data_IF_547552981413
#
_entry.id   IF_547552981413
#
_cell.length_a   1.000
_cell.length_b   1.000
_cell.length_c   1.000
_cell.angle_alpha   90.00
_cell.angle_beta   90.00
_cell.angle_gamma   90.00
#
_symmetry.space_group_name_H-M   'P 1'
#
loop_
_entity.id
_entity.type
_entity.pdbx_description
1 polymer ?
#
# COMPACT_ATOMS: atom_id res chain seq x y z
N UNK A 1 -4.67 -5.59 -2.27
CA UNK A 1 -4.91 -5.93 -3.48
C UNK A 1 -4.03 -5.63 -4.44
N UNK A 2 -3.95 -4.45 -4.37
CA UNK A 2 -2.74 -3.93 -5.82
C UNK A 2 -1.66 -3.93 -5.33
N UNK A 3 -1.04 -4.13 -4.35
CA UNK A 3 0.48 -4.83 -4.22
C UNK A 3 0.85 -6.29 -4.81
N UNK A 4 -0.56 -7.11 -4.64
CA UNK A 4 0.34 -8.75 -5.41
C UNK A 4 0.40 -8.69 -6.69
N UNK A 5 -0.10 -7.70 -7.55
CA UNK A 5 0.14 -7.64 -8.88
C UNK A 5 1.87 -7.07 -8.90
N UNK A 6 2.36 -6.40 -8.07
CA UNK A 6 3.35 -5.21 -8.13
C UNK A 6 4.55 -5.75 -8.04
N UNK A 7 4.81 -6.78 -6.78
CA UNK A 7 6.04 -7.20 -6.07
C UNK A 7 6.36 -8.64 -6.76
N UNK A 8 5.86 -9.25 -7.86
CA UNK A 8 6.00 -10.72 -8.39
C UNK A 8 6.31 -10.49 -9.45
N UNK A 9 7.36 -10.40 -10.01
CA UNK A 9 8.06 -10.96 -11.64
C UNK A 9 7.94 -9.78 -12.44
N UNK A 10 6.96 -10.13 -13.79
CA UNK A 10 6.86 -9.23 -14.46
C UNK A 10 5.33 -8.55 -14.63
N UNK A 11 4.20 -9.68 -14.15
CA UNK A 11 3.03 -9.12 -13.96
C UNK A 11 2.09 -9.83 -12.97
N UNK A 12 1.00 -9.70 -12.60
CA UNK A 12 -0.23 -11.16 -12.35
C UNK A 12 -1.30 -9.93 -12.09
N UNK A 13 -2.24 -11.11 -12.12
CA UNK A 13 -3.91 -10.51 -12.62
C UNK A 13 -4.35 -11.04 -10.70
N UNK A 14 -4.95 -9.60 -10.29
CA UNK A 14 -5.75 -9.89 -8.83
C UNK A 14 -6.98 -10.81 -9.69
N UNK A 15 -7.71 -11.38 -8.58
CA UNK A 15 -9.03 -12.06 -8.45
C UNK A 15 -10.18 -11.32 -7.64
N UNK A 16 -9.49 -11.56 -6.30
CA UNK A 16 -10.38 -11.10 -5.33
C UNK A 16 -9.42 -10.46 -4.23
N UNK A 17 -10.26 -9.78 -3.31
CA UNK A 17 -9.45 -8.87 -2.85
C UNK A 17 -10.06 -9.48 -0.86
N UNK A 18 -9.34 -9.39 0.19
CA UNK A 18 -9.81 -9.79 1.42
C UNK A 18 -9.29 -8.11 2.50
N UNK A 19 -10.09 -8.14 3.29
CA UNK A 19 -9.56 -7.18 4.25
C UNK A 19 -9.38 -7.54 5.87
N UNK A 20 -9.11 -6.94 6.41
CA UNK A 20 -8.89 -7.29 8.17
C UNK A 20 -8.37 -6.25 8.52
N UNK A 21 -9.56 -6.00 9.37
CA UNK A 21 -9.66 -4.38 10.49
C UNK A 21 -9.51 -4.39 11.90
N UNK A 22 -8.28 -4.04 12.38
CA UNK A 22 -8.09 -3.80 13.83
C UNK A 22 -8.04 -2.54 14.72
N UNK A 23 -9.02 -2.33 15.53
CA UNK A 23 -9.13 -1.43 15.93
C UNK A 23 -9.48 -1.40 17.66
N UNK A 24 -9.32 -0.98 18.50
CA UNK A 24 -9.55 -0.35 20.16
C UNK A 24 -11.27 -0.53 19.89
N UNK A 25 -11.64 -1.22 21.00
CA UNK A 25 -13.19 -1.12 20.39
C UNK A 25 -14.12 -0.09 20.29
N UNK A 26 -15.23 -0.36 19.72
CA UNK A 26 -16.03 0.17 19.15
C UNK A 26 -17.29 1.34 20.07
N UNK A 27 -17.58 0.56 21.10
CA UNK A 27 -18.55 0.89 21.77
C UNK A 27 -19.73 0.65 21.30
N UNK A 28 -20.24 0.56 20.19
CA UNK A 28 -21.37 0.54 19.28
C UNK A 28 -22.37 -0.16 19.81
N UNK A 29 -22.77 -0.85 21.01
CA UNK A 29 -23.63 -1.89 21.33
C UNK A 29 -23.37 -1.94 23.16
N UNK A 30 -24.49 -1.46 23.58
CA UNK A 30 -24.97 -1.59 25.39
C UNK A 30 -24.62 -3.23 25.50
N UNK A 31 -24.60 -2.99 26.51
CA UNK A 31 -24.65 -4.66 27.66
C UNK A 31 -22.89 -5.56 27.17
N UNK A 32 -22.08 -5.20 26.43
CA UNK A 32 -20.64 -5.46 26.47
C UNK A 32 -19.58 -5.18 27.64
N UNK A 33 -19.70 -5.69 28.97
CA UNK A 33 -18.81 -5.83 29.80
C UNK A 33 -17.15 -5.52 29.93
N UNK A 34 -17.09 -6.14 28.64
CA UNK A 34 -15.30 -6.24 28.24
C UNK A 34 -14.93 -4.80 27.73
N UNK A 35 -16.25 -3.95 27.48
CA UNK A 35 -15.91 -2.82 26.70
C UNK A 35 -15.86 -1.58 27.93
N UNK A 36 -16.85 -1.74 28.94
CA UNK A 36 -17.25 -1.25 29.70
C UNK A 36 -16.10 -0.86 30.86
N UNK A 37 -15.30 -2.70 31.02
CA UNK A 37 -14.17 -2.85 31.89
C UNK A 37 -12.90 -1.75 31.75
N UNK A 38 -12.88 -1.26 30.30
CA UNK A 38 -11.45 -0.51 29.98
C UNK A 38 -12.17 1.33 29.56
N UNK A 39 -11.82 2.31 30.27
CA UNK A 39 -11.79 3.24 30.17
C UNK A 39 -11.93 4.15 28.45
N UNK A 40 -12.63 4.79 28.02
CA UNK A 40 -12.39 5.06 26.34
C UNK A 40 -11.36 6.22 26.42
N UNK A 41 -10.29 5.53 25.39
CA UNK A 41 -9.77 7.00 25.19
C UNK A 41 -10.27 8.27 24.44
N UNK A 42 -9.32 9.39 24.04
CA UNK A 42 -9.87 10.09 23.69
C UNK A 42 -9.28 10.27 21.79
N UNK A 43 -9.91 10.10 21.18
CA UNK A 43 -9.48 9.92 19.67
C UNK A 43 -9.45 11.58 18.82
N UNK A 44 -8.88 11.35 18.17
CA UNK A 44 -7.94 13.02 17.60
C UNK A 44 -8.99 13.04 16.44
N UNK A 45 -9.42 12.19 15.28
CA UNK A 45 -10.09 12.45 14.09
C UNK A 45 -11.46 12.02 14.19
N UNK A 46 -11.43 10.85 14.65
CA UNK A 46 -12.46 9.71 14.31
C UNK A 46 -12.67 8.63 15.26
N UNK A 47 -14.28 8.12 15.92
CA UNK A 47 -13.87 7.00 16.77
C UNK A 47 -13.69 5.80 16.00
N UNK A 48 -13.67 4.32 16.82
CA UNK A 48 -13.07 3.47 16.25
C UNK A 48 -14.27 2.87 15.34
N UNK A 49 -16.02 3.16 15.95
CA UNK A 49 -16.46 2.75 15.13
C UNK A 49 -16.58 3.66 13.65
N UNK A 50 -16.39 5.12 13.97
CA UNK A 50 -16.20 5.75 12.42
C UNK A 50 -15.11 5.04 11.45
N UNK A 51 -14.14 4.92 12.30
CA UNK A 51 -13.13 4.41 11.25
C UNK A 51 -13.50 2.91 10.74
N UNK A 52 -14.03 1.99 11.49
CA UNK A 52 -14.29 1.00 10.64
C UNK A 52 -15.52 1.25 9.95
N UNK A 53 -16.60 1.82 9.87
CA UNK A 53 -17.62 2.22 8.67
C UNK A 53 -16.60 2.56 7.43
N UNK A 54 -15.72 3.79 7.69
CA UNK A 54 -15.10 4.10 6.33
C UNK A 54 -14.48 3.37 5.34
N UNK A 55 -13.21 3.03 6.58
CA UNK A 55 -12.57 1.80 6.23
C UNK A 55 -13.41 0.62 5.30
N UNK A 56 -14.38 0.33 6.10
CA UNK A 56 -15.08 -0.74 4.83
C UNK A 56 -15.88 -0.16 3.70
N UNK A 57 -16.47 1.12 3.61
CA UNK A 57 -16.96 1.63 2.74
C UNK A 57 -15.95 1.60 1.47
N UNK A 58 -14.59 2.19 1.77
CA UNK A 58 -13.67 2.54 0.86
C UNK A 58 -12.73 1.18 0.32
N UNK A 59 -12.81 0.29 1.18
CA UNK A 59 -12.06 -0.89 0.67
C UNK A 59 -13.38 -1.58 -0.42
N UNK A 60 -14.90 -1.01 -0.31
CA UNK A 60 -15.74 -2.13 -0.77
C UNK A 60 -16.17 -1.17 -1.98
N UNK A 61 -15.72 0.46 -1.90
CA UNK A 61 -16.02 1.19 -3.23
C UNK A 61 -14.84 1.20 -4.39
N UNK A 62 -13.88 0.92 -3.54
CA UNK A 62 -12.56 0.82 -4.39
C UNK A 62 -12.47 -0.65 -5.49
N UNK A 63 -13.11 -1.99 -4.49
CA UNK A 63 -13.43 -3.11 -5.38
C UNK A 63 -14.41 -3.21 -6.31
N UNK A 64 -15.19 -2.31 -6.09
CA UNK A 64 -16.65 -2.28 -7.26
C UNK A 64 -16.03 -1.39 -8.32
N UNK A 65 -15.45 -0.23 -8.02
CA UNK A 65 -14.81 0.52 -8.82
C UNK A 65 -13.93 0.13 -10.13
N UNK A 66 -12.65 -0.85 -9.29
CA UNK A 66 -11.73 -1.82 -9.61
C UNK A 66 -12.21 -2.74 -10.82
N UNK A 67 -12.87 -3.14 -10.14
CA UNK A 67 -13.91 -4.95 -10.73
C UNK A 67 -12.83 -6.00 -10.05
N UNK A 68 -12.22 -5.59 -8.63
CA UNK A 68 -12.09 -6.60 -8.12
C UNK A 68 -12.91 -6.63 -6.78
N UNK A 69 -13.72 -7.95 -6.08
CA UNK A 69 -14.57 -7.73 -5.62
C UNK A 69 -13.68 -7.93 -4.29
N UNK A 70 -14.52 -7.60 -2.76
CA UNK A 70 -13.73 -7.83 -1.88
C UNK A 70 -14.84 -9.37 -0.88
N UNK A 71 -13.81 -10.09 -1.16
CA UNK A 71 -15.04 -11.28 -0.99
C UNK A 71 -15.35 -11.91 0.33
N UNK A 72 -14.27 -11.16 1.29
CA UNK A 72 -14.24 -11.52 2.44
C UNK A 72 -13.80 -10.21 3.83
N UNK A 73 -13.95 -10.29 4.68
CA UNK A 73 -13.17 -9.95 5.73
C UNK A 73 -13.08 -10.34 6.91
N UNK A 74 -12.54 -10.06 7.66
CA UNK A 74 -12.35 -10.12 9.69
C UNK A 74 -12.14 -9.10 10.27
N UNK A 75 -13.15 -8.53 11.55
CA UNK A 75 -12.96 -7.64 12.46
C UNK A 75 -12.50 -8.03 13.92
N UNK A 76 -11.07 -7.76 14.30
CA UNK A 76 -10.73 -7.59 15.21
C UNK A 76 -10.69 -6.17 16.66
N UNK A 77 -11.10 -6.31 17.60
CA UNK A 77 -10.77 -5.61 18.57
C UNK A 77 -10.53 -5.90 19.72
N UNK A 78 -9.32 -4.64 19.99
CA UNK A 78 -8.84 -5.29 21.48
C UNK A 78 -8.48 -4.07 22.42
N UNK A 79 -9.09 -4.08 23.49
CA UNK A 79 -8.04 -3.21 24.70
C UNK A 79 -8.13 -3.80 26.25
N UNK A 80 -6.85 -3.72 26.82
CA UNK A 80 -6.99 -4.58 27.84
C UNK A 80 -5.59 -3.91 28.90
N UNK A 81 -5.97 -4.13 29.72
CA UNK A 81 -4.94 -3.50 30.82
C UNK A 81 -4.50 -4.68 31.78
N UNK A 82 -2.85 -4.96 32.08
CA UNK A 82 -2.02 -5.52 33.01
C UNK A 82 -0.76 -5.05 33.17
N UNK A 83 -0.55 -5.27 34.40
CA UNK A 83 0.84 -5.00 34.70
C UNK A 83 1.30 -3.51 34.91
N UNK A 84 0.04 -2.72 35.45
CA UNK A 84 0.37 -1.01 35.07
C UNK A 84 0.61 -0.99 33.30
N UNK A 85 0.37 -1.62 32.50
CA UNK A 85 0.13 -1.63 31.03
C UNK A 85 -0.92 -1.01 30.49
N UNK A 86 -1.06 -0.69 28.74
CA UNK A 86 -2.05 -0.65 28.57
C UNK A 86 -1.97 -1.15 27.37
N UNK A 87 -2.71 -2.19 26.98
CA UNK A 87 -2.46 -2.72 25.55
C UNK A 87 -3.88 -2.76 24.35
N UNK A 88 -3.67 -1.95 23.21
CA UNK A 88 -4.97 -1.92 22.37
C UNK A 88 -4.43 -1.60 21.13
N UNK A 89 -5.51 -2.21 20.04
CA UNK A 89 -5.04 -1.86 18.36
C UNK A 89 -5.44 -0.15 18.56
N UNK A 90 -4.37 0.92 19.13
CA UNK A 90 -4.84 2.51 19.07
C UNK A 90 -3.75 3.21 18.12
N UNK A 91 -3.24 2.41 17.27
CA UNK A 91 -2.82 2.57 16.11
C UNK A 91 -3.71 1.74 14.83
N UNK A 92 -4.93 2.09 14.24
CA UNK A 92 -5.71 1.33 13.79
C UNK A 92 -5.02 0.37 12.67
N UNK A 93 -4.98 -0.98 12.69
CA UNK A 93 -4.44 -1.56 11.66
C UNK A 93 -5.35 -2.43 10.68
N UNK A 94 -5.55 -2.37 9.36
CA UNK A 94 -5.77 -2.60 7.99
C UNK A 94 -4.78 -3.90 7.46
N UNK A 95 -4.71 -4.83 7.81
CA UNK A 95 -4.20 -5.73 6.45
C UNK A 95 -5.71 -6.04 5.29
N UNK A 96 -4.42 -5.73 4.21
CA UNK A 96 -5.00 -5.84 3.10
C UNK A 96 -4.30 -7.51 2.10
N UNK A 97 -5.70 -8.18 1.86
CA UNK A 97 -4.87 -9.90 1.26
C UNK A 97 -5.78 -9.76 0.00
N UNK A 98 -5.16 -10.95 -0.88
CA UNK A 98 -6.08 -11.06 -1.92
C UNK A 98 -5.65 -12.48 -2.77
N UNK A 99 -6.00 -12.73 -3.51
CA UNK A 99 -5.92 -14.31 -4.13
C UNK A 99 -5.72 -13.88 -5.88
N UNK A 100 -4.51 -13.72 -6.45
CA UNK A 100 -3.84 -13.49 -7.63
C UNK A 100 -3.79 -14.49 -8.41
N UNK A 101 -3.85 -14.30 -9.83
CA UNK A 101 -3.18 -15.41 -10.84
C UNK A 101 -1.71 -15.10 -11.22
N UNK A 102 -0.81 -15.70 -11.97
CA UNK A 102 0.75 -15.22 -12.62
C UNK A 102 0.83 -16.63 -13.21
N UNK A 103 1.37 -16.35 -14.44
CA UNK A 103 1.65 -17.07 -15.61
C UNK A 103 3.26 -17.44 -14.98
N UNK A 104 3.95 -18.77 -14.65
CA UNK A 104 5.10 -19.14 -14.06
C UNK A 104 6.06 -18.55 -14.74
N UNK A 105 6.30 -18.22 -15.94
CA UNK A 105 7.12 -17.47 -17.06
C UNK A 105 7.31 -16.05 -16.36
N UNK A 106 6.38 -15.35 -15.98
CA UNK A 106 6.53 -14.04 -15.47
C UNK A 106 6.29 -13.60 -14.03
N UNK A 107 6.58 -14.63 -13.13
CA UNK A 107 6.66 -14.69 -11.95
C UNK A 107 7.95 -14.40 -10.78
N UNK A 108 9.00 -14.16 -11.99
CA UNK A 108 10.50 -13.52 -11.73
C UNK A 108 10.50 -12.78 -12.53
N UNK A 109 11.71 -11.26 -12.04
CA UNK A 109 11.34 -9.99 -12.79
C UNK A 109 12.61 -10.48 -14.39
N UNK A 110 12.66 -10.31 -14.88
CA UNK A 110 13.90 -10.46 -15.85
C UNK A 110 14.77 -9.36 -15.08
N UNK A 111 16.03 -9.83 -15.84
CA UNK A 111 17.82 -9.02 -15.93
C UNK A 111 17.32 -7.69 -16.56
N UNK A 112 17.82 -6.59 -16.00
CA UNK A 112 17.75 -5.30 -16.63
C UNK A 112 19.38 -5.06 -17.33
N UNK A 113 19.07 -5.13 -18.56
CA UNK A 113 20.11 -4.17 -19.51
C UNK A 113 20.39 -2.51 -19.60
N UNK A 114 21.81 -2.43 -20.19
CA UNK A 114 21.79 -1.22 -20.10
C UNK A 114 21.34 -0.57 -21.76
N UNK A 115 20.56 0.47 -21.46
CA UNK A 115 19.67 1.44 -22.61
C UNK A 115 18.21 0.55 -22.93
N UNK A 116 17.88 -0.05 -21.78
CA UNK A 116 16.21 -0.18 -21.81
C UNK A 116 15.67 1.43 -21.23
N UNK A 117 14.34 1.13 -21.80
CA UNK A 117 13.78 2.42 -21.24
C UNK A 117 13.04 2.13 -19.79
N UNK A 118 13.03 3.21 -18.83
CA UNK A 118 12.30 3.37 -17.96
C UNK A 118 11.10 4.08 -18.27
N UNK A 119 9.29 3.27 -18.20
CA UNK A 119 8.20 3.97 -18.13
C UNK A 119 7.76 4.11 -16.91
N UNK A 120 7.01 4.95 -16.86
CA UNK A 120 6.51 5.67 -16.23
C UNK A 120 4.61 6.12 -16.75
N UNK A 121 3.58 4.62 -15.86
CA UNK A 121 2.08 4.43 -16.54
C UNK A 121 1.56 4.84 -15.16
N UNK A 122 -0.07 5.75 -15.91
CA UNK A 122 -0.18 6.72 -15.06
C UNK A 122 -0.56 8.15 -14.88
N UNK A 123 -1.50 8.75 -13.82
CA UNK A 123 -1.58 9.87 -13.49
C UNK A 123 -0.53 10.65 -13.24
N UNK A 124 -1.01 12.04 -13.14
CA UNK A 124 0.09 13.06 -13.18
C UNK A 124 0.35 13.45 -11.41
N UNK A 125 1.34 14.45 -11.47
CA UNK A 125 2.02 14.42 -10.16
C UNK A 125 1.04 15.45 -9.69
N UNK A 126 0.63 15.63 -8.57
CA UNK A 126 0.22 16.52 -7.50
C UNK A 126 0.50 16.93 -6.17
N UNK A 127 -0.21 17.83 -5.64
CA UNK A 127 0.52 18.08 -3.77
C UNK A 127 -0.78 17.39 -2.99
N UNK A 128 -0.48 15.81 -3.72
CA UNK A 128 -0.91 14.64 -2.70
C UNK A 128 -0.26 13.78 -2.84
N UNK A 129 -0.35 12.50 -1.64
CA UNK A 129 0.87 11.21 -1.36
C UNK A 129 2.13 11.95 -1.48
N UNK A 130 2.05 12.80 -0.04
CA UNK A 130 3.56 13.70 0.05
C UNK A 130 4.10 13.11 1.22
N UNK A 131 5.13 11.76 0.92
CA UNK A 131 5.84 11.40 2.61
C UNK A 131 5.00 10.43 3.20
N UNK A 132 4.05 9.90 2.84
CA UNK A 132 3.24 9.15 3.21
C UNK A 132 3.51 7.98 4.13
N UNK A 133 4.96 7.24 3.92
CA UNK A 133 5.79 6.14 4.69
C UNK A 133 5.93 6.93 5.80
N UNK A 134 6.62 8.21 5.42
CA UNK A 134 7.12 8.71 7.10
C UNK A 134 6.10 9.32 8.32
N UNK A 135 4.96 10.32 7.54
CA UNK A 135 3.89 10.22 8.21
C UNK A 135 3.14 8.92 9.24
N UNK A 136 3.04 7.89 8.35
CA UNK A 136 2.48 6.76 8.86
C UNK A 136 2.99 6.11 9.88
N UNK A 137 4.75 6.43 10.08
CA UNK A 137 5.52 5.83 11.26
C UNK A 137 5.97 6.30 12.30
N UNK A 138 4.96 7.56 12.48
CA UNK A 138 4.90 8.38 13.78
C UNK A 138 3.70 8.63 13.96
N UNK A 139 3.69 8.69 15.47
CA UNK A 139 1.78 8.80 16.42
C UNK A 139 1.05 10.10 15.74
N UNK A 140 -0.07 9.23 15.68
CA UNK A 140 -0.97 10.39 14.75
C UNK A 140 -1.14 11.89 15.13
N UNK A 141 -1.49 13.00 14.85
CA UNK A 141 -1.11 14.18 15.29
C UNK A 141 -0.03 14.84 15.53
N UNK A 142 1.18 14.13 15.44
CA UNK A 142 2.85 14.65 15.26
C UNK A 142 3.08 15.79 14.75
N UNK A 143 2.03 16.02 13.05
CA UNK A 143 2.51 16.76 12.48
C UNK A 143 1.47 17.74 12.32
N UNK A 144 1.37 19.13 11.72
CA UNK A 144 0.04 19.54 11.67
C UNK A 144 -0.79 18.86 10.34
N UNK A 145 -2.25 18.90 10.60
CA UNK A 145 -3.18 18.39 9.56
C UNK A 145 -3.07 18.63 8.73
N UNK A 146 -2.59 19.94 7.39
CA UNK A 146 -2.32 19.81 6.41
C UNK A 146 -1.20 19.29 5.82
N UNK A 147 -0.43 18.79 6.60
CA UNK A 147 0.79 17.80 6.44
C UNK A 147 0.69 16.31 6.64
N UNK A 148 -0.12 15.84 7.43
CA UNK A 148 -0.99 14.77 7.71
C UNK A 148 -2.08 14.41 6.20
N UNK A 149 -2.54 15.27 6.22
CA UNK A 149 -3.93 15.49 5.20
C UNK A 149 -2.91 14.69 3.26
N UNK A 150 -2.00 15.52 3.39
CA UNK A 150 -1.24 15.42 2.54
C UNK A 150 -0.66 14.60 1.86
N UNK A 151 -0.30 13.71 3.25
CA UNK A 151 0.28 12.09 3.19
C UNK A 151 -0.41 11.46 2.13
N UNK A 152 -1.84 11.76 2.69
CA UNK A 152 -2.57 10.37 1.68
C UNK A 152 -2.41 10.11 0.75
N UNK A 153 -2.25 9.18 0.00
CA UNK A 153 -2.10 8.97 -1.24
C UNK A 153 -2.94 8.99 -1.94
N UNK A 154 -2.72 9.53 -3.55
CA UNK A 154 -3.55 9.62 -4.37
C UNK A 154 -4.79 8.47 -4.91
N UNK A 155 -5.96 8.57 -5.02
CA UNK A 155 -6.58 7.50 -5.23
C UNK A 155 -7.43 7.73 -6.58
N UNK A 156 -7.06 6.93 -7.31
CA UNK A 156 -7.43 7.10 -9.18
C UNK A 156 -7.87 5.58 -9.77
N UNK A 157 -9.32 5.28 -9.29
CA UNK A 157 -9.52 3.80 -9.37
C UNK A 157 -9.87 3.82 -10.83
N UNK A 158 -10.30 5.13 -11.80
CA UNK A 158 -10.37 4.72 -13.16
C UNK A 158 -9.11 4.65 -13.59
N UNK A 159 -7.90 5.50 -13.35
CA UNK A 159 -6.99 5.48 -13.85
C UNK A 159 -5.92 4.64 -13.72
N UNK A 160 -5.99 3.36 -12.25
CA UNK A 160 -5.52 2.25 -12.34
C UNK A 160 -6.28 1.51 -13.09
N UNK A 161 -7.50 1.29 -13.29
CA UNK A 161 -8.25 0.52 -14.14
C UNK A 161 -7.55 -0.04 -15.41
N UNK A 162 -7.45 1.39 -15.97
CA UNK A 162 -6.95 1.41 -17.09
C UNK A 162 -5.69 1.12 -17.68
N UNK A 163 -4.55 1.46 -16.43
CA UNK A 163 -3.44 0.80 -16.43
C UNK A 163 -3.24 -0.55 -15.98
N UNK A 164 -3.99 -1.25 -15.61
CA UNK A 164 -4.62 -3.01 -14.93
C UNK A 164 -4.44 -3.03 -16.38
N UNK A 165 -5.39 -2.67 -17.00
CA UNK A 165 -5.74 -3.15 -18.40
C UNK A 165 -4.57 -3.69 -19.37
N UNK A 166 -3.92 -2.41 -19.37
CA UNK A 166 -2.30 -2.32 -20.35
C UNK A 166 -1.65 -4.00 -19.74
N UNK A 167 -1.01 -3.62 -18.17
CA UNK A 167 -0.67 -4.67 -17.53
C UNK A 167 -0.86 -6.33 -17.90
N UNK A 168 -2.29 -5.84 -18.15
CA UNK A 168 -3.29 -7.32 -18.25
C UNK A 168 -2.62 -8.11 -19.98
N UNK A 169 -3.39 -7.03 -20.73
CA UNK A 169 -2.87 -7.18 -21.92
C UNK A 169 -1.49 -7.85 -22.31
N UNK A 170 -0.23 -7.10 -21.81
CA UNK A 170 0.82 -7.71 -21.91
C UNK A 170 1.30 -8.85 -21.49
N UNK A 171 0.80 -8.76 -20.11
CA UNK A 171 0.65 -10.02 -18.86
C UNK A 171 0.16 -11.74 -20.15
N UNK A 172 -1.30 -11.42 -20.77
CA UNK A 172 -1.33 -12.57 -21.22
C UNK A 172 -1.27 -12.61 -22.79
N UNK A 173 -0.52 -11.80 -23.38
CA UNK A 173 0.05 -12.15 -24.25
C UNK A 173 0.99 -13.32 -24.93
N UNK A 174 1.38 -13.75 -25.84
CA UNK A 174 2.21 -14.61 -25.94
C UNK A 174 3.52 -14.73 -25.33
N UNK A 175 4.14 -13.21 -25.77
CA UNK A 175 5.43 -12.65 -25.29
C UNK A 175 5.31 -11.24 -24.63
N UNK A 176 5.24 -11.61 -22.99
CA UNK A 176 5.53 -10.54 -22.20
C UNK A 176 6.44 -9.25 -22.43
N UNK A 177 6.48 -8.28 -22.66
CA UNK A 177 7.70 -7.30 -22.74
C UNK A 177 7.67 -6.43 -21.77
N UNK A 178 7.18 -6.74 -20.43
CA UNK A 178 7.95 -5.84 -19.53
C UNK A 178 8.95 -7.34 -18.74
N UNK A 179 9.57 -6.20 -18.71
CA UNK A 179 10.84 -7.18 -18.21
C UNK A 179 10.69 -6.84 -15.80
N UNK A 180 10.37 -5.63 -16.22
CA UNK A 180 10.64 -5.46 -14.27
C UNK A 180 9.13 -4.53 -14.07
N UNK A 181 8.42 -4.74 -13.41
CA UNK A 181 7.10 -3.77 -12.96
C UNK A 181 7.45 -3.28 -11.20
N UNK A 182 7.24 -2.00 -11.18
CA UNK A 182 6.97 -1.56 -9.36
C UNK A 182 5.84 -0.67 -9.78
N UNK A 183 5.10 -0.96 -8.38
CA UNK A 183 4.41 1.01 -7.67
C UNK A 183 4.77 1.53 -7.54
N UNK A 184 4.07 2.89 -7.47
CA UNK A 184 4.77 4.18 -7.09
C UNK A 184 3.85 4.35 -5.37
N UNK A 185 3.92 3.66 -4.42
CA UNK A 185 4.06 3.62 -3.65
C UNK A 185 4.26 4.57 -2.20
N UNK A 186 4.90 3.96 -1.21
CA UNK A 186 5.79 4.74 -0.34
C UNK A 186 7.08 5.38 -0.96
N UNK A 187 7.68 6.22 -0.96
CA UNK A 187 8.71 7.28 -1.73
C UNK A 187 8.85 7.37 -3.00
N UNK A 188 7.58 7.48 -3.79
CA UNK A 188 6.85 7.81 -5.06
C UNK A 188 8.12 7.00 -6.50
N UNK A 189 8.05 7.91 -7.15
CA UNK A 189 9.19 8.02 -8.25
C UNK A 189 10.29 7.61 -7.56
N UNK A 190 11.16 7.98 -6.73
CA UNK A 190 12.36 7.51 -6.31
C UNK A 190 12.46 6.13 -5.92
N UNK A 191 11.41 5.49 -5.16
CA UNK A 191 11.70 4.06 -4.60
C UNK A 191 11.71 3.24 -5.85
N UNK A 192 10.30 3.58 -6.59
CA UNK A 192 9.84 2.76 -7.50
C UNK A 192 10.80 2.52 -8.74
N UNK A 193 11.71 3.61 -8.89
CA UNK A 193 12.56 3.74 -10.64
C UNK A 193 13.75 3.39 -10.02
N UNK A 194 14.25 3.79 -8.96
CA UNK A 194 14.77 2.70 -8.13
C UNK A 194 15.11 1.76 -7.84
N UNK A 195 14.48 0.97 -7.69
CA UNK A 195 14.10 -0.62 -7.81
C UNK A 195 14.45 -1.28 -8.95
N UNK A 196 13.57 -0.88 -9.98
CA UNK A 196 13.52 -1.44 -11.35
C UNK A 196 14.98 -1.17 -11.83
N UNK A 197 15.74 -0.34 -11.63
CA UNK A 197 17.61 -0.64 -12.04
C UNK A 197 18.38 -0.30 -11.07
N UNK A 198 18.00 -0.92 -10.04
CA UNK A 198 19.19 -1.45 -8.88
C UNK A 198 20.32 -2.15 -9.22
N UNK A 199 20.05 -3.46 -10.43
CA UNK A 199 21.21 -3.87 -10.97
C UNK A 199 22.36 -3.38 -12.23
N UNK A 200 21.69 -1.84 -12.38
CA UNK A 200 22.38 -0.88 -13.54
C UNK A 200 22.57 0.22 -13.11
N UNK A 201 21.84 0.68 -12.69
CA UNK A 201 21.43 2.44 -12.43
C UNK A 201 20.88 2.60 -13.68
N UNK A 202 20.21 3.88 -13.35
CA UNK A 202 19.32 4.66 -14.32
C UNK A 202 19.65 5.97 -13.97
N UNK A 203 18.99 6.40 -15.42
CA UNK A 203 18.96 8.15 -15.61
C UNK A 203 17.78 8.38 -16.15
N UNK A 204 17.25 9.20 -15.39
CA UNK A 204 15.47 9.55 -15.12
C UNK A 204 15.38 11.13 -15.69
N UNK A 205 15.43 11.73 -17.02
CA UNK A 205 14.55 13.17 -17.14
C UNK A 205 13.29 13.59 -16.00
N UNK A 206 13.80 14.28 -15.53
CA UNK A 206 12.57 15.33 -14.63
C UNK A 206 11.39 16.03 -15.58
N UNK A 207 11.97 16.06 -16.88
CA UNK A 207 10.86 16.95 -17.87
C UNK A 207 10.11 16.06 -18.48
N UNK A 208 10.16 14.58 -18.46
CA UNK A 208 9.12 13.58 -18.91
C UNK A 208 8.65 13.20 -18.40
N UNK A 209 8.75 13.45 -16.87
CA UNK A 209 7.60 12.51 -15.51
C UNK A 209 6.03 14.16 -15.87
N UNK A 210 4.86 12.98 -15.58
CA UNK A 210 3.87 13.76 -16.02
C UNK A 210 3.61 15.00 -14.33
N UNK A 211 3.13 16.07 -14.59
CA UNK A 211 3.36 16.72 -14.07
C UNK A 211 1.69 17.57 -14.08
N UNK A 212 1.00 17.57 -12.72
CA UNK A 212 -0.43 17.94 -13.34
C UNK A 212 -0.62 19.20 -12.53
N UNK A 213 0.15 19.70 -11.21
CA UNK A 213 0.41 20.90 -10.61
C UNK A 213 1.92 21.52 -10.74
N UNK A 214 1.93 22.61 -11.60
CA UNK A 214 2.94 23.21 -12.31
C UNK A 214 4.07 23.59 -10.85
N UNK A 215 3.52 24.05 -9.53
CA UNK A 215 3.98 24.76 -8.67
C UNK A 215 4.80 23.61 -7.61
N UNK A 216 4.48 22.03 -8.06
CA UNK A 216 5.91 20.82 -7.29
C UNK A 216 6.98 21.48 -7.80
N UNK A 217 7.67 21.62 -6.43
CA UNK A 217 9.15 21.22 -6.81
C UNK A 217 9.70 19.86 -6.84
N UNK A 218 10.96 19.91 -7.22
CA UNK A 218 12.18 18.58 -7.86
C UNK A 218 11.49 17.60 -6.87
N UNK A 219 11.83 17.80 -5.62
CA UNK A 219 11.51 17.24 -4.19
C UNK A 219 9.85 16.44 -3.87
N UNK A 220 9.14 16.99 -4.59
CA UNK A 220 7.77 16.75 -4.14
C UNK A 220 7.20 15.83 -5.05
N UNK A 221 7.64 16.38 -6.60
CA UNK A 221 7.42 15.64 -7.97
C UNK A 221 8.52 13.89 -7.76
N UNK A 222 9.28 13.81 -7.20
CA UNK A 222 10.16 12.68 -6.96
C UNK A 222 10.06 11.96 -6.02
N UNK A 223 9.25 12.44 -4.66
CA UNK A 223 8.58 11.98 -3.77
C UNK A 223 7.15 11.70 -3.79
N UNK A 224 6.56 11.67 -4.80
CA UNK A 224 4.74 12.02 -5.01
C UNK A 224 4.39 10.07 -5.42
N UNK A 225 3.66 10.00 -4.10
CA UNK A 225 3.36 8.47 -4.14
C UNK A 225 1.69 8.79 -4.51
N UNK A 226 1.48 7.70 -5.06
CA UNK A 226 0.24 7.25 -6.47
C UNK A 226 -0.09 5.75 -6.97
N UNK A 227 -1.69 5.57 -6.05
CA UNK A 227 -2.12 4.50 -6.31
C UNK A 227 -2.24 3.69 -7.71
N UNK A 228 -2.54 4.54 -8.75
CA UNK A 228 -2.62 4.27 -9.76
C UNK A 228 -1.40 4.49 -11.17
N UNK A 229 -0.42 4.62 -10.31
CA UNK A 229 0.79 4.69 -11.04
C UNK A 229 1.53 3.70 -11.09
N UNK A 230 2.57 3.12 -12.10
CA UNK A 230 3.72 2.24 -12.51
C UNK A 230 4.55 2.66 -13.00
N UNK A 231 5.79 1.95 -12.42
CA UNK A 231 7.06 1.85 -13.28
C UNK A 231 6.84 0.86 -13.58
N UNK A 232 7.77 0.36 -15.25
CA UNK A 232 8.24 -0.44 -15.55
C UNK A 232 9.12 -0.05 -16.28
N UNK A 233 10.31 -1.70 -16.52
CA UNK A 233 11.26 -1.65 -18.16
C UNK A 233 10.70 -2.32 -19.15
N UNK A 234 11.31 -1.77 -20.28
CA UNK A 234 10.57 -2.32 -21.46
C UNK A 234 12.03 -2.04 -22.46
N UNK A 235 12.34 -3.16 -23.02
CA UNK A 235 13.26 -3.07 -24.20
C UNK A 235 12.49 -1.94 -25.50
N UNK A 236 13.96 -1.00 -25.81
CA UNK A 236 13.26 0.02 -26.86
C UNK A 236 12.63 -0.62 -27.49
N UNK A 237 12.99 -1.55 -28.41
CA UNK A 237 12.17 -2.16 -29.61
C UNK A 237 10.72 -2.54 -29.09
N UNK A 238 10.30 -2.62 -27.96
CA UNK A 238 9.06 -3.01 -27.17
C UNK A 238 8.25 -1.80 -27.34
N UNK A 239 8.92 -0.60 -27.26
CA UNK A 239 8.00 0.83 -27.03
C UNK A 239 6.68 1.03 -27.24
N UNK A 240 6.76 1.33 -28.91
CA UNK A 240 5.98 1.31 -29.97
C UNK A 240 4.58 0.20 -29.32
N UNK A 241 4.73 -0.81 -29.57
CA UNK A 241 3.53 -2.26 -29.12
C UNK A 241 3.37 -1.62 -27.38
N UNK A 242 3.96 -1.39 -26.45
CA UNK A 242 3.19 -1.17 -25.16
C UNK A 242 2.34 0.36 -25.01
N UNK A 243 3.35 1.09 -26.43
CA UNK A 243 2.11 2.29 -26.38
C UNK A 243 0.90 1.80 -26.90
N UNK A 244 0.72 1.52 -27.80
CA UNK A 244 -0.28 1.21 -28.79
C UNK A 244 -1.27 0.47 -27.95
N UNK A 245 -0.87 -0.16 -26.98
CA UNK A 245 -2.13 -0.76 -26.23
C UNK A 245 -2.37 0.24 -24.57
N UNK A 246 -1.13 1.05 -24.24
CA UNK A 246 -1.76 1.87 -23.41
C UNK A 246 -2.65 2.88 -24.15
N UNK A 247 -2.58 3.23 -25.10
CA UNK A 247 -3.25 4.45 -26.25
C UNK A 247 -5.02 3.79 -26.34
N UNK A 248 -4.72 2.18 -26.56
CA UNK A 248 -6.28 1.74 -26.70
C UNK A 248 -7.00 1.68 -25.00
N UNK A 249 -5.96 1.13 -24.02
CA UNK A 249 -6.67 1.26 -22.97
C UNK A 249 -6.97 2.79 -22.17
N UNK A 250 -6.25 3.72 -23.04
CA UNK A 250 -6.25 5.42 -22.61
C UNK A 250 -5.77 5.26 -21.44
N UNK A 251 -4.27 5.17 -21.09
CA UNK A 251 -3.55 4.79 -20.17
C UNK A 251 -2.55 5.82 -20.40
N UNK A 252 -2.26 6.87 -19.86
CA UNK A 252 -1.42 7.44 -20.30
C UNK A 252 0.04 6.89 -20.00
N UNK A 253 0.76 7.01 -20.65
CA UNK A 253 2.25 6.46 -20.78
C UNK A 253 3.52 7.45 -21.20
N UNK A 254 4.73 7.46 -20.27
CA UNK A 254 5.67 8.15 -20.43
C UNK A 254 7.06 7.46 -20.54
N UNK A 255 8.14 7.88 -21.54
CA UNK A 255 9.22 7.41 -21.41
C UNK A 255 10.08 7.87 -20.36
N UNK A 256 10.38 8.18 -19.36
CA UNK A 256 10.82 9.28 -18.26
C UNK A 256 12.56 8.83 -18.14
N UNK A 257 13.05 7.88 -18.67
CA UNK A 257 14.45 7.25 -18.29
C UNK A 257 14.90 6.51 -19.23
N UNK A 258 16.44 5.81 -19.06
CA UNK A 258 16.97 4.82 -19.54
C UNK A 258 17.91 4.39 -18.51
N UNK A 259 17.82 2.96 -18.53
CA UNK A 259 18.85 2.03 -17.57
C UNK A 259 20.51 2.33 -17.97
N UNK A 260 21.13 2.51 -16.89
CA UNK A 260 23.06 2.82 -17.28
C UNK A 260 23.44 1.57 -16.87
N UNK A 261 24.51 1.74 -16.96
CA UNK A 261 25.56 1.17 -16.46
C UNK A 261 26.97 1.49 -15.75
N UNK A 262 26.18 2.54 -15.09
CA UNK A 262 27.35 3.32 -14.08
C UNK A 262 26.97 2.77 -12.21
N UNK A 263 25.99 2.26 -12.05
CA UNK A 263 25.30 1.88 -10.97
C UNK A 263 24.95 3.16 -10.29
N UNK A 264 24.51 4.13 -10.77
CA UNK A 264 24.01 5.42 -10.00
C UNK A 264 22.39 5.70 -10.41
N UNK A 265 22.09 6.38 -9.78
CA UNK A 265 21.01 6.77 -9.98
C UNK A 265 20.45 8.38 -10.23
N UNK A 266 19.78 8.55 -11.19
CA UNK A 266 20.25 10.19 -11.71
C UNK A 266 18.71 10.51 -11.91
N UNK A 267 18.20 11.85 -11.49
CA UNK A 267 17.17 12.25 -11.71
C UNK A 267 17.46 14.15 -12.19
N UNK A 268 17.87 13.90 -13.85
CA UNK A 268 18.25 15.29 -14.16
C UNK A 268 17.01 16.17 -14.69
N UNK A 269 16.98 17.76 -14.51
CA UNK A 269 16.53 18.64 -15.00
C UNK A 269 16.75 19.11 -16.15
N UNK A 270 15.73 20.09 -16.46
CA UNK A 270 16.21 20.51 -18.08
C UNK A 270 17.19 21.39 -18.29
N UNK A 271 17.69 21.75 -16.82
CA UNK A 271 18.70 23.02 -16.76
C UNK A 271 20.23 21.95 -16.69
N UNK A 272 20.29 20.77 -16.43
CA UNK A 272 21.00 19.89 -16.08
C UNK A 272 21.22 19.70 -14.33
N UNK A 273 20.43 20.43 -13.80
CA UNK A 273 20.46 20.48 -12.24
C UNK A 273 20.15 18.69 -11.91
N UNK A 274 20.88 18.08 -10.75
CA UNK A 274 20.32 17.13 -10.39
C UNK A 274 20.27 16.90 -8.88
N UNK A 275 19.02 16.92 -8.77
CA UNK A 275 18.16 16.43 -7.59
C UNK A 275 18.41 15.45 -6.70
N UNK A 276 18.56 14.51 -7.41
CA UNK A 276 19.01 13.06 -6.69
C UNK A 276 20.11 12.54 -7.88
N UNK A 277 21.27 12.19 -7.25
CA UNK A 277 22.22 11.72 -8.42
C UNK A 277 23.27 10.80 -7.20
N UNK A 278 22.83 9.76 -6.83
CA UNK A 278 23.16 8.77 -5.67
C UNK A 278 23.90 7.12 -6.12
N UNK A 279 24.63 6.76 -5.86
CA UNK A 279 25.20 5.26 -5.66
C UNK A 279 24.01 4.34 -5.53
N UNK A 280 23.65 3.12 -6.57
CA UNK A 280 22.88 2.24 -6.17
C UNK A 280 23.32 1.19 -4.63
N UNK A 281 24.92 1.32 -4.68
CA UNK A 281 24.60 0.84 -3.39
C UNK A 281 24.87 1.49 -2.25
N UNK A 282 25.10 2.88 -1.37
CA UNK A 282 24.46 3.65 -1.09
C UNK A 282 22.44 3.43 -0.58
N UNK A 283 21.91 3.12 -1.95
CA UNK A 283 20.57 2.90 -1.66
C UNK A 283 20.15 1.69 -1.17
N UNK A 284 20.77 0.92 -1.76
CA UNK A 284 20.46 -1.03 -1.55
C UNK A 284 21.56 -1.52 -0.73
N UNK A 285 22.31 -0.90 -0.11
CA UNK A 285 23.69 -1.56 0.58
C UNK A 285 22.99 -2.09 1.86
N UNK A 286 24.17 -3.06 2.54
CA UNK A 286 23.47 -4.08 3.34
C UNK A 286 23.53 -2.55 4.71
N UNK A 287 22.45 -2.71 5.13
CA UNK A 287 22.58 -2.06 6.73
C UNK A 287 23.06 -2.94 7.49
N UNK A 288 23.69 -1.93 8.17
CA UNK A 288 24.51 -2.24 10.11
C UNK A 288 23.45 -3.50 10.60
N UNK A 289 23.78 -4.53 10.60
CA UNK A 289 23.47 -5.98 11.46
C UNK A 289 22.85 -5.39 13.07
N UNK A 290 21.57 -5.34 13.02
CA UNK A 290 20.98 -4.52 14.34
C UNK A 290 20.89 -6.25 14.83
N UNK A 291 21.63 -6.54 16.17
CA UNK A 291 22.01 -7.33 17.39
C UNK A 291 20.69 -7.15 18.32
N UNK A 292 19.68 -7.88 18.38
CA UNK A 292 18.75 -7.79 19.60
C UNK A 292 19.34 -8.59 20.48
N UNK A 293 18.91 -8.27 21.52
CA UNK A 293 19.55 -9.19 22.77
C UNK A 293 18.22 -8.86 23.51
N UNK A 294 17.95 -10.21 23.83
CA UNK A 294 16.30 -10.15 24.85
C UNK A 294 16.53 -11.43 25.33
N UNK A 295 16.21 -11.10 26.92
CA UNK A 295 16.03 -12.17 27.88
C UNK A 295 14.87 -12.11 28.38
N UNK A 296 14.33 -13.51 28.51
CA UNK A 296 12.95 -14.45 28.49
C UNK A 296 12.74 -14.27 29.74
N UNK A 297 12.01 -13.52 30.42
CA UNK A 297 10.86 -13.45 31.34
C UNK A 297 9.91 -13.88 31.57
N UNK A 298 10.35 -15.95 32.47
CA UNK A 298 9.36 -16.48 33.01
C UNK A 298 7.51 -15.30 33.82
N UNK A 299 7.15 -15.27 33.08
CA UNK A 299 5.95 -14.69 34.01
C UNK A 299 5.11 -15.65 34.25
N UNK A 300 4.85 -16.01 35.62
CA UNK A 300 3.59 -16.82 36.33
C UNK A 300 2.29 -15.90 36.02
N UNK A 301 1.12 -16.69 35.59
CA UNK A 301 0.19 -16.00 35.55
C UNK A 301 -0.69 -16.78 35.78
N UNK A 302 -1.74 -16.77 36.63
CA UNK A 302 -2.79 -17.36 37.63
C UNK A 302 -3.62 -18.53 36.63
N UNK A 303 -3.76 -19.36 36.73
CA UNK A 303 -4.39 -20.30 36.33
C UNK A 303 -5.65 -19.82 36.29
N UNK A 304 -6.32 -20.35 34.81
CA UNK A 304 -7.67 -20.15 34.34
C UNK A 304 -8.78 -21.05 35.10
N UNK A 305 -9.58 -20.17 36.01
CA UNK A 305 -10.45 -20.80 36.55
C UNK A 305 -11.89 -20.62 35.80
N UNK A 306 -12.66 -21.49 35.67
CA UNK A 306 -13.84 -21.81 35.48
C UNK A 306 -14.59 -22.86 36.25
N UNK A 307 -16.32 -22.39 36.21
CA UNK A 307 -17.15 -23.37 36.38
C UNK A 307 -17.61 -23.87 35.36
N UNK A 308 -17.45 -25.44 35.30
CA UNK A 308 -18.74 -26.36 33.90
C UNK A 308 -19.97 -25.17 34.32
N UNK A 309 -21.10 -25.30 34.83
CA UNK A 309 -22.34 -24.98 35.57
C UNK A 309 -22.83 -23.89 34.72
N UNK A 310 -21.63 -22.73 34.23
CA UNK A 310 -21.81 -21.71 33.72
C UNK A 310 -21.60 -21.26 32.33
N UNK A 311 -21.50 -22.49 32.18
CA UNK A 311 -20.82 -23.01 30.42
C UNK A 311 -22.30 -22.06 29.56
N UNK A 312 -23.01 -21.97 29.40
CA UNK A 312 -23.95 -21.02 28.56
C UNK A 312 -23.97 -19.96 28.92
N UNK A 313 -23.31 -18.95 29.66
CA UNK A 313 -22.89 -17.61 30.25
C UNK A 313 -21.43 -17.39 29.59
N UNK A 314 -20.61 -18.31 29.23
CA UNK A 314 -19.82 -18.25 28.59
C UNK A 314 -19.68 -18.41 27.41
N UNK A 315 -20.28 -19.33 26.42
CA UNK A 315 -20.79 -19.27 25.08
C UNK A 315 -21.32 -17.97 24.76
N UNK A 316 -22.62 -17.36 25.57
CA UNK A 316 -23.03 -16.19 25.22
C UNK A 316 -22.09 -14.75 25.33
N UNK A 317 -21.54 -14.53 25.85
CA UNK A 317 -20.23 -14.11 26.43
C UNK A 317 -19.16 -14.02 25.16
N UNK A 318 -18.89 -15.55 24.32
CA UNK A 318 -18.05 -15.21 23.16
C UNK A 318 -19.21 -15.26 21.81
N UNK A 319 -20.08 -15.42 22.61
CA UNK A 319 -21.16 -14.85 20.84
C UNK A 319 -21.64 -13.11 20.70
N UNK A 320 -21.37 -12.24 21.59
CA UNK A 320 -21.13 -11.20 21.71
C UNK A 320 -19.43 -10.43 21.33
N UNK A 321 -18.22 -11.28 21.20
CA UNK A 321 -17.36 -10.48 20.89
C UNK A 321 -17.30 -9.91 19.64
N UNK A 322 -16.81 -8.86 19.34
CA UNK A 322 -16.64 -8.61 17.92
C UNK A 322 -16.15 -9.47 16.82
N UNK A 323 -15.74 -9.96 17.14
CA UNK A 323 -14.70 -10.80 16.25
C UNK A 323 -15.82 -12.49 15.64
N UNK A 324 -17.13 -12.50 16.56
CA UNK A 324 -17.79 -13.42 16.17
C UNK A 324 -19.46 -12.97 16.08
N UNK A 325 -19.55 -11.95 16.58
CA UNK A 325 -21.13 -11.44 16.78
C UNK A 325 -21.20 -10.94 15.44
N UNK A 326 -22.67 -10.98 15.56
CA UNK A 326 -23.61 -10.34 13.97
C UNK A 326 -22.75 -9.05 14.23
N UNK A 327 -22.68 -8.51 12.14
CA UNK A 327 -22.09 -7.26 12.08
C UNK A 327 -23.12 -6.36 11.27
N UNK A 328 -23.91 -6.68 11.36
CA UNK A 328 -25.08 -5.64 11.07
C UNK A 328 -25.12 -4.32 10.84
N UNK A 329 -24.50 -4.27 12.21
CA UNK A 329 -23.97 -2.29 12.57
C UNK A 329 -23.16 -2.00 11.41
N UNK A 330 -22.23 -2.57 11.36
CA UNK A 330 -21.66 -2.49 9.99
C UNK A 330 -21.73 -2.60 8.85
N UNK A 331 -22.83 -3.79 8.45
CA UNK A 331 -22.68 -4.16 7.06
C UNK A 331 -23.80 -4.06 6.05
N UNK A 332 -24.99 -3.56 7.58
CA UNK A 332 -25.83 -2.73 7.22
C UNK A 332 -25.68 -1.11 6.78
N UNK A 333 -24.33 -0.44 6.89
CA UNK A 333 -24.32 1.16 7.01
C UNK A 333 -23.22 1.19 5.76
N UNK A 334 -22.50 0.11 5.51
CA UNK A 334 -21.36 0.01 4.27
C UNK A 334 -21.99 0.10 2.68
N UNK A 335 -21.38 0.85 1.87
CA UNK A 335 -21.69 0.40 0.39
C UNK A 335 -23.28 0.52 -0.19
N UNK A 336 -23.80 2.12 0.59
CA UNK A 336 -25.19 2.51 0.41
C UNK A 336 -25.17 3.76 -0.25
#
# INVERSE_FOLDING_TARGET
ASDVYKRQGKASLPIAGTAVYMTSYPRSEEGREWEEAMPPRKWLYQTPEQILIKASNGASDFGNKFGQPLICGSLLTFEHAENYKKFAYDKVIMLAGGVGFAAMRDALKGEAAPGEKVVVMGGDNYRIGMGGGAVSSVETGRYANAIELNAVQRANPEMQKRVSNVIRALAESSENPIISIHDHGAGGHLNALSELVESTGGKIDMAELPVGDPTLSAKEIVGNESQERMGMLIAEKNIEHVRRIAERERAPMYVVGETTDDHRFVFEQKDGVRPIDLNMEDMFGKAPRTVMRDETVEEKYEDVTYNAADIHQYVEQVLQLEAVACKDWLTNKVDR
#
